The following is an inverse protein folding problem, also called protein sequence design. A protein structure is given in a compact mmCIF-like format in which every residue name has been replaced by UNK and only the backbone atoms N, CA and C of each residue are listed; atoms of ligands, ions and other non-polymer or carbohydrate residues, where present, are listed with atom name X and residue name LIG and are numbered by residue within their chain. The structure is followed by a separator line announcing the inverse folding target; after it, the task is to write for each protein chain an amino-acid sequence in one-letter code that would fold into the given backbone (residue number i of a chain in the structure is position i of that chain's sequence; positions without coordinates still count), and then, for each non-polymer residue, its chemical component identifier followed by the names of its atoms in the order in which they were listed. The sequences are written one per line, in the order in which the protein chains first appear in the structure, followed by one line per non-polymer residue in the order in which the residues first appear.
data_IF_689590143133
#
_entry.id   IF_689590143133
#
_cell.length_a   1.000
_cell.length_b   1.000
_cell.length_c   1.000
_cell.angle_alpha   90.00
_cell.angle_beta   90.00
_cell.angle_gamma   90.00
#
_symmetry.space_group_name_H-M   'P 1'
#
loop_
_entity.id
_entity.type
_entity.pdbx_description
1 polymer ?
#
# COMPACT_ATOMS: atom_id res chain seq x y z
N UNK A 1 55.55 47.36 55.50
CA UNK A 1 55.43 48.47 53.81
C UNK A 1 55.36 46.83 52.78
N UNK A 2 54.40 46.36 52.48
CA UNK A 2 54.13 45.42 51.69
C UNK A 2 52.91 45.45 50.81
N UNK A 3 52.60 46.09 49.39
CA UNK A 3 51.39 45.87 48.78
C UNK A 3 52.05 44.65 47.58
N UNK A 4 50.40 43.80 47.64
CA UNK A 4 50.33 42.79 46.59
C UNK A 4 48.51 42.52 46.54
N UNK A 5 47.80 43.22 45.57
CA UNK A 5 47.69 42.83 44.41
C UNK A 5 46.50 42.00 44.30
N UNK A 6 45.20 42.32 44.06
CA UNK A 6 43.76 41.86 43.44
C UNK A 6 43.95 41.13 42.01
N UNK A 7 43.92 39.65 42.48
CA UNK A 7 43.89 38.62 41.06
C UNK A 7 42.56 38.30 40.59
N UNK A 8 42.09 39.08 39.76
CA UNK A 8 40.41 38.52 39.32
C UNK A 8 40.82 37.61 38.25
N UNK A 9 40.05 36.40 38.86
CA UNK A 9 39.34 35.24 37.87
C UNK A 9 38.96 35.99 36.98
N UNK A 10 38.91 35.78 35.90
CA UNK A 10 38.47 35.43 34.80
C UNK A 10 38.36 33.69 34.28
N UNK A 11 37.00 33.58 34.50
CA UNK A 11 36.28 31.68 34.02
C UNK A 11 36.12 32.25 32.78
N UNK A 12 36.90 31.28 31.95
CA UNK A 12 37.00 31.26 30.53
C UNK A 12 35.93 29.64 30.44
N UNK A 13 34.82 30.24 29.96
CA UNK A 13 33.64 29.41 29.26
C UNK A 13 33.76 29.07 28.18
N UNK A 14 34.40 27.38 28.15
CA UNK A 14 34.20 27.03 26.85
C UNK A 14 32.72 26.73 26.62
N UNK A 15 32.33 27.22 26.15
CA UNK A 15 30.51 26.82 24.83
C UNK A 15 31.53 25.75 24.06
N UNK A 16 31.27 24.41 24.43
CA UNK A 16 31.16 23.40 23.35
C UNK A 16 29.81 23.12 22.58
N UNK A 17 29.85 23.96 21.60
CA UNK A 17 28.86 24.18 20.79
C UNK A 17 28.96 21.87 20.08
N UNK A 18 27.36 21.63 20.37
CA UNK A 18 27.19 20.81 19.89
C UNK A 18 26.65 20.85 18.40
N UNK A 19 27.74 20.46 17.61
CA UNK A 19 27.56 19.91 15.94
C UNK A 19 26.40 18.49 15.95
N UNK A 20 25.39 18.90 16.19
CA UNK A 20 23.86 17.78 15.79
C UNK A 20 24.32 17.93 14.44
N UNK A 21 25.02 17.01 13.76
CA UNK A 21 24.85 16.54 12.09
C UNK A 21 23.76 16.02 11.67
N UNK A 22 22.76 16.34 10.65
CA UNK A 22 21.70 15.90 10.84
C UNK A 22 22.14 14.09 9.98
N UNK A 23 21.66 13.78 9.95
CA UNK A 23 21.67 12.68 9.00
C UNK A 23 20.87 12.40 8.10
N UNK A 24 21.14 12.83 6.83
CA UNK A 24 20.17 12.98 6.09
C UNK A 24 19.93 11.58 5.45
N UNK A 25 18.37 10.58 5.71
CA UNK A 25 18.30 9.57 5.70
C UNK A 25 17.92 9.28 4.14
N UNK A 26 17.99 8.71 2.94
CA UNK A 26 17.63 8.83 1.95
C UNK A 26 16.46 7.89 2.07
N UNK A 27 15.12 8.53 1.56
CA UNK A 27 13.99 7.93 1.34
C UNK A 27 13.50 8.42 -0.14
N UNK A 28 13.16 7.36 -0.36
CA UNK A 28 12.26 6.95 -1.59
C UNK A 28 10.71 7.34 -1.65
N UNK A 29 10.31 8.14 -2.25
CA UNK A 29 8.19 7.80 -2.47
C UNK A 29 8.25 7.97 -3.63
N UNK A 30 6.82 6.42 -3.75
CA UNK A 30 6.60 6.14 -4.93
C UNK A 30 5.15 5.92 -4.28
N UNK A 31 3.66 7.05 -5.61
CA UNK A 31 2.58 7.32 -5.55
C UNK A 31 2.31 6.00 -6.03
N UNK A 32 1.35 4.83 -5.42
CA UNK A 32 0.48 4.25 -5.78
C UNK A 32 -0.95 4.52 -5.38
N UNK A 33 -2.38 3.45 -6.47
CA UNK A 33 -3.73 3.85 -6.37
C UNK A 33 -4.29 2.84 -5.95
N UNK A 34 -5.57 2.81 -5.52
CA UNK A 34 -6.39 2.39 -5.12
C UNK A 34 -8.15 2.64 -5.80
N UNK A 35 -8.86 1.85 -6.18
CA UNK A 35 -9.95 1.83 -7.07
C UNK A 35 -11.05 0.71 -6.47
N UNK A 36 -12.07 1.59 -6.83
CA UNK A 36 -13.50 1.04 -6.36
C UNK A 36 -14.78 1.33 -7.25
N UNK A 37 -15.52 1.06 -7.66
CA UNK A 37 -16.72 1.53 -8.50
C UNK A 37 -18.15 0.52 -7.51
N UNK A 38 -18.87 1.01 -7.70
CA UNK A 38 -20.42 0.95 -7.42
C UNK A 38 -21.14 0.99 -8.10
N UNK A 39 -22.21 -0.06 -8.18
CA UNK A 39 -23.35 -0.41 -8.96
C UNK A 39 -24.48 0.06 -7.90
N UNK A 40 -25.72 0.11 -8.82
CA UNK A 40 -26.90 0.07 -7.69
C UNK A 40 -27.25 -1.57 -7.00
N UNK A 41 -27.85 -1.21 -6.09
CA UNK A 41 -27.99 -2.36 -4.83
C UNK A 41 -29.25 -3.40 -5.31
N UNK A 42 -28.79 -4.49 -5.64
CA UNK A 42 -29.27 -5.62 -6.16
C UNK A 42 -30.96 -5.36 -5.78
N UNK A 43 -31.66 -5.90 -6.66
CA UNK A 43 -33.38 -5.65 -6.23
C UNK A 43 -33.34 -6.78 -5.51
N UNK A 44 -33.07 -7.98 -5.62
CA UNK A 44 -32.84 -9.38 -5.04
C UNK A 44 -32.97 -9.30 -3.55
N UNK A 45 -32.70 -8.12 -3.12
CA UNK A 45 -32.92 -7.78 -1.62
C UNK A 45 -34.07 -7.36 -0.87
N UNK A 46 -35.63 -7.60 -0.69
CA UNK A 46 -36.46 -7.02 -1.05
C UNK A 46 -36.15 -6.27 0.45
N UNK A 47 -36.92 -4.56 -0.02
CA UNK A 47 -36.96 -3.34 0.66
C UNK A 47 -38.57 -3.18 0.27
N UNK A 48 -39.17 -2.93 1.52
CA UNK A 48 -40.57 -3.15 1.99
C UNK A 48 -40.91 -1.75 0.59
N UNK A 49 -42.15 -2.19 0.32
CA UNK A 49 -42.16 -1.54 -1.29
C UNK A 49 -42.89 0.01 -0.98
N UNK A 50 -42.83 1.36 -1.47
CA UNK A 50 -43.68 1.85 -1.89
C UNK A 50 -43.20 2.76 -2.87
N UNK A 51 -43.69 2.31 -3.99
CA UNK A 51 -44.06 3.05 -6.03
C UNK A 51 -43.09 2.49 -7.06
N UNK A 52 -43.72 2.26 -7.86
CA UNK A 52 -42.90 1.74 -9.20
C UNK A 52 -42.82 2.42 -10.89
N UNK A 53 -41.64 2.05 -11.24
CA UNK A 53 -41.68 2.69 -12.48
C UNK A 53 -39.87 3.02 -12.56
N UNK A 54 -39.31 1.69 -13.39
CA UNK A 54 -38.54 1.97 -14.77
C UNK A 54 -37.61 0.52 -14.78
N UNK A 55 -37.78 0.38 -16.48
CA UNK A 55 -37.33 -1.46 -16.74
C UNK A 55 -35.87 -1.47 -16.23
N UNK A 56 -35.39 -2.85 -15.84
CA UNK A 56 -34.11 -3.50 -15.97
C UNK A 56 -32.88 -2.94 -16.87
N UNK A 57 -31.96 -2.60 -15.97
CA UNK A 57 -30.84 -2.51 -16.49
C UNK A 57 -29.86 -3.56 -16.42
N UNK A 58 -29.73 -4.22 -17.42
CA UNK A 58 -28.97 -5.47 -18.25
C UNK A 58 -27.72 -5.48 -17.13
N UNK A 59 -27.45 -6.16 -16.41
CA UNK A 59 -26.13 -6.26 -16.05
C UNK A 59 -24.90 -6.17 -17.01
N UNK A 60 -24.02 -5.19 -16.52
CA UNK A 60 -22.96 -4.72 -17.31
C UNK A 60 -22.15 -5.76 -16.85
N UNK A 61 -21.49 -6.68 -17.59
CA UNK A 61 -19.97 -7.40 -17.64
C UNK A 61 -18.73 -6.37 -17.08
N UNK A 62 -18.00 -6.70 -16.01
CA UNK A 62 -17.12 -6.00 -15.38
C UNK A 62 -15.96 -6.16 -16.73
N UNK A 63 -14.97 -5.14 -17.26
CA UNK A 63 -13.72 -5.36 -18.20
C UNK A 63 -13.48 -4.93 -17.07
N UNK A 64 -12.44 -5.99 -16.73
CA UNK A 64 -10.84 -5.88 -16.13
C UNK A 64 -10.09 -4.50 -16.60
N UNK A 65 -10.19 -3.41 -15.30
CA UNK A 65 -9.64 -1.92 -15.72
C UNK A 65 -8.02 -1.91 -15.71
N UNK A 66 -7.82 -2.51 -17.22
CA UNK A 66 -6.09 -1.85 -17.01
C UNK A 66 -5.57 -0.62 -16.65
N UNK A 67 -5.01 -0.18 -15.39
CA UNK A 67 -4.40 0.89 -15.09
C UNK A 67 -3.55 1.86 -15.85
N UNK A 68 -4.34 3.08 -16.64
CA UNK A 68 -3.85 3.96 -18.11
C UNK A 68 -2.20 4.44 -17.18
N UNK A 69 -2.27 4.44 -15.95
CA UNK A 69 -1.42 5.53 -15.24
C UNK A 69 -0.40 4.66 -14.53
N UNK A 70 0.42 3.59 -14.72
CA UNK A 70 1.48 2.73 -13.51
C UNK A 70 2.57 3.68 -12.65
N UNK A 71 2.22 3.28 -11.78
CA UNK A 71 3.26 4.01 -10.47
C UNK A 71 5.05 4.43 -11.56
N UNK A 72 5.60 5.05 -10.85
CA UNK A 72 6.44 5.48 -11.34
C UNK A 72 7.79 4.85 -10.56
N UNK A 73 9.13 4.44 -10.88
CA UNK A 73 9.78 3.76 -10.04
C UNK A 73 11.25 4.66 -10.10
N UNK A 74 11.52 5.13 -8.82
CA UNK A 74 13.07 5.93 -8.29
C UNK A 74 13.59 5.01 -9.00
N UNK A 75 15.10 5.30 -9.65
CA UNK A 75 16.06 4.59 -9.77
C UNK A 75 16.84 4.30 -8.82
N UNK A 76 18.09 3.77 -8.80
CA UNK A 76 18.87 3.70 -8.02
C UNK A 76 19.70 2.12 -7.10
N UNK A 77 20.58 2.13 -6.54
CA UNK A 77 20.74 0.83 -5.82
C UNK A 77 19.77 0.34 -5.04
N UNK A 78 19.35 0.97 -4.04
CA UNK A 78 18.02 1.09 -3.44
C UNK A 78 16.88 1.69 -3.97
N UNK A 79 15.87 0.85 -3.75
CA UNK A 79 14.66 1.35 -4.92
C UNK A 79 13.71 -0.07 -4.70
N UNK A 80 12.08 0.50 -4.82
CA UNK A 80 11.27 -0.34 -5.13
C UNK A 80 10.90 -0.80 -6.95
N UNK A 81 10.92 -1.91 -6.88
CA UNK A 81 10.86 -2.49 -8.32
C UNK A 81 9.21 -2.70 -8.94
N UNK A 82 8.85 -3.12 -7.59
CA UNK A 82 6.94 -3.28 -7.48
C UNK A 82 6.08 -2.28 -7.04
N UNK A 83 5.24 -2.16 -6.76
CA UNK A 83 4.14 -1.87 -5.63
C UNK A 83 2.56 -2.22 -6.09
N UNK A 84 1.64 -2.75 -5.60
CA UNK A 84 0.97 -3.00 -6.04
C UNK A 84 -0.45 -2.31 -5.91
N UNK A 85 -0.88 -1.77 -7.55
CA UNK A 85 -2.15 -0.90 -7.65
C UNK A 85 -3.58 -1.84 -6.99
N UNK A 86 -4.27 -1.49 -6.15
CA UNK A 86 -5.80 -1.97 -5.57
C UNK A 86 -7.08 -1.43 -6.20
N UNK A 87 -7.04 -2.86 -6.97
CA UNK A 87 -8.50 -3.07 -8.04
C UNK A 87 -9.53 -3.30 -7.10
N UNK A 88 -10.45 -2.77 -6.78
CA UNK A 88 -11.54 -3.28 -6.07
C UNK A 88 -12.56 -3.86 -6.72
N UNK A 89 -12.57 -3.06 -8.13
CA UNK A 89 -13.40 -3.08 -9.28
C UNK A 89 -14.99 -2.91 -8.72
N UNK A 90 -15.83 -3.90 -10.08
CA UNK A 90 -17.22 -3.10 -9.60
C UNK A 90 -17.95 -4.09 -8.28
N UNK A 91 -18.78 -3.35 -7.45
CA UNK A 91 -19.28 -3.91 -6.51
C UNK A 91 -20.91 -3.80 -6.31
N UNK A 92 -21.97 -3.91 -5.60
CA UNK A 92 -22.60 -3.68 -5.16
C UNK A 92 -23.13 -2.56 -4.13
N UNK A 93 -23.81 -1.58 -4.10
CA UNK A 93 -24.31 -0.82 -2.92
C UNK A 93 -24.88 -1.56 -1.99
N UNK A 94 -24.43 -1.82 -0.44
CA UNK A 94 -24.72 -2.14 0.73
C UNK A 94 -25.20 -1.52 1.37
N UNK A 95 -26.51 -1.46 1.99
CA UNK A 95 -26.59 -0.84 3.40
C UNK A 95 -26.15 -0.89 4.46
N UNK A 96 -25.59 -1.77 4.79
CA UNK A 96 -24.69 -2.21 6.16
C UNK A 96 -23.16 -1.59 5.84
N UNK A 97 -22.44 -2.46 6.33
CA UNK A 97 -20.70 -2.00 6.15
C UNK A 97 -20.53 -3.18 5.33
N UNK A 98 -19.24 -2.35 4.06
CA UNK A 98 -19.48 -2.68 3.12
C UNK A 98 -17.43 -3.46 2.86
N UNK A 99 -17.42 -5.03 2.97
CA UNK A 99 -16.19 -5.65 2.84
C UNK A 99 -15.94 -6.10 0.98
N UNK A 100 -15.09 -5.58 0.43
CA UNK A 100 -14.71 -5.68 -1.10
C UNK A 100 -13.51 -6.20 -1.16
N UNK A 101 -13.52 -7.45 -2.11
CA UNK A 101 -12.35 -8.23 -2.56
C UNK A 101 -11.38 -7.03 -3.28
N UNK A 102 -10.57 -7.36 -3.69
CA UNK A 102 -9.33 -6.74 -4.70
C UNK A 102 -9.17 -8.00 -5.88
N UNK A 103 -9.04 -7.49 -7.22
CA UNK A 103 -8.32 -8.54 -7.89
C UNK A 103 -7.03 -8.78 -7.81
N UNK A 104 -7.13 -9.88 -8.08
CA UNK A 104 -5.37 -10.46 -8.54
C UNK A 104 -4.82 -9.22 -10.02
N UNK A 105 -3.92 -9.11 -9.34
CA UNK A 105 -2.98 -8.25 -10.35
C UNK A 105 -2.67 -8.75 -11.74
N UNK A 106 -2.57 -8.11 -12.94
CA UNK A 106 -1.99 -8.47 -14.16
C UNK A 106 -0.53 -7.91 -14.38
N UNK A 107 -0.10 -9.03 -14.50
CA UNK A 107 1.58 -8.26 -15.07
C UNK A 107 1.70 -9.20 -15.99
N UNK A 108 2.06 -8.46 -17.24
CA UNK A 108 2.40 -8.58 -18.92
C UNK A 108 3.68 -8.50 -18.85
N UNK A 109 4.50 -9.78 -19.59
CA UNK A 109 5.67 -9.79 -20.08
C UNK A 109 5.92 -9.18 -21.11
N UNK A 110 6.98 -8.48 -21.11
CA UNK A 110 7.19 -7.76 -21.83
C UNK A 110 7.75 -8.10 -23.38
N UNK A 111 8.48 -9.27 -23.13
CA UNK A 111 8.89 -10.00 -24.26
C UNK A 111 7.69 -10.66 -24.70
N UNK A 112 6.70 -11.02 -24.01
CA UNK A 112 6.04 -12.33 -25.10
C UNK A 112 4.57 -11.38 -24.50
N UNK A 113 4.73 -10.28 -24.39
CA UNK A 113 2.88 -10.23 -24.02
C UNK A 113 2.18 -10.63 -23.55
N UNK A 114 2.52 -12.35 -22.63
CA UNK A 114 1.81 -13.10 -21.77
C UNK A 114 1.13 -12.22 -20.70
N UNK A 115 -0.09 -12.18 -20.86
CA UNK A 115 -0.50 -11.90 -19.17
C UNK A 115 -1.34 -12.99 -18.25
N UNK A 116 -0.29 -12.46 -17.05
CA UNK A 116 -0.33 -13.53 -16.14
C UNK A 116 -1.12 -12.78 -14.72
N UNK A 117 -1.99 -13.50 -13.72
CA UNK A 117 -2.19 -12.80 -12.35
C UNK A 117 -1.49 -13.56 -11.50
N UNK A 118 -1.15 -12.43 -11.24
CA UNK A 118 -0.24 -12.62 -9.69
C UNK A 118 -1.11 -11.60 -8.10
N UNK A 119 -0.89 -12.61 -7.57
CA UNK A 119 -1.03 -11.60 -5.75
C UNK A 119 -0.56 -10.43 -5.49
N UNK A 120 -0.99 -9.43 -5.23
CA UNK A 120 -0.60 -8.06 -4.78
C UNK A 120 0.42 -7.89 -4.26
N UNK A 121 1.62 -7.73 -4.57
CA UNK A 121 3.39 -7.88 -4.17
C UNK A 121 3.90 -6.51 -3.84
N UNK A 122 5.37 -6.26 -3.09
CA UNK A 122 5.82 -4.90 -3.36
C UNK A 122 7.52 -5.79 -3.51
N UNK A 123 7.83 -5.44 -4.78
CA UNK A 123 8.95 -5.53 -4.82
C UNK A 123 10.52 -4.93 -4.50
N UNK A 124 11.46 -4.85 -3.38
CA UNK A 124 12.35 -4.16 -3.24
C UNK A 124 13.90 -4.93 -3.65
N UNK A 125 14.97 -3.63 -4.45
CA UNK A 125 16.17 -4.63 -4.49
C UNK A 125 17.30 -3.15 -3.56
N UNK A 126 17.95 -3.99 -3.02
CA UNK A 126 19.17 -3.72 -2.10
C UNK A 126 20.86 -3.75 -2.75
N UNK A 127 21.37 -3.16 -3.98
CA UNK A 127 22.01 -3.48 -4.43
C UNK A 127 23.45 -2.30 -4.15
N UNK A 128 23.19 -1.97 -3.12
CA UNK A 128 24.10 -0.52 -2.25
C UNK A 128 25.26 -0.81 -1.93
N UNK A 129 25.49 -2.32 -1.45
CA UNK A 129 26.69 -2.82 -0.76
C UNK A 129 27.06 -2.49 0.69
N UNK A 130 25.87 -1.39 1.14
CA UNK A 130 26.26 -0.96 2.27
C UNK A 130 25.60 -1.71 3.62
N UNK A 131 24.46 -2.34 3.34
CA UNK A 131 24.43 -3.66 4.70
C UNK A 131 24.09 -2.88 6.15
N UNK A 132 23.02 -1.66 5.51
CA UNK A 132 22.61 -0.91 6.50
C UNK A 132 21.45 -1.82 6.45
N UNK A 133 20.79 -2.24 5.82
CA UNK A 133 19.47 -2.64 6.11
C UNK A 133 18.16 -1.62 5.35
N UNK A 134 16.85 -1.74 5.56
CA UNK A 134 16.15 -0.96 4.93
C UNK A 134 14.88 -0.94 5.42
N UNK A 135 13.53 -0.24 5.39
CA UNK A 135 12.23 -0.40 6.04
C UNK A 135 11.51 -0.11 4.65
N UNK A 136 10.20 -0.48 4.14
CA UNK A 136 9.19 -0.25 3.39
C UNK A 136 8.44 0.39 4.40
N UNK A 137 7.66 1.48 3.59
CA UNK A 137 5.79 1.76 4.73
C UNK A 137 4.56 1.70 3.99
N UNK A 138 3.97 1.94 4.13
CA UNK A 138 2.52 2.30 3.40
C UNK A 138 1.74 3.20 4.23
N UNK A 139 1.13 4.08 3.52
CA UNK A 139 0.02 5.08 4.09
C UNK A 139 -1.16 5.33 3.03
N UNK A 140 -2.44 5.74 3.02
CA UNK A 140 -3.47 6.17 2.76
C UNK A 140 -4.25 6.97 4.00
N UNK A 141 -4.54 8.51 2.98
CA UNK A 141 -5.46 9.30 3.80
C UNK A 141 -6.90 8.66 4.41
N UNK A 142 -7.38 7.62 3.76
CA UNK A 142 -8.71 6.88 3.85
C UNK A 142 -9.87 7.44 2.90
N UNK A 143 -9.62 8.73 2.07
CA UNK A 143 -10.66 9.22 1.54
C UNK A 143 -10.14 8.90 -0.16
N UNK A 144 -11.94 7.55 -0.57
CA UNK A 144 -11.68 7.59 -1.71
C UNK A 144 -12.86 8.71 -2.42
N UNK A 145 -11.74 9.51 -3.49
CA UNK A 145 -12.71 10.45 -3.90
C UNK A 145 -13.55 9.64 -5.61
N UNK A 146 -14.44 10.84 -5.83
CA UNK A 146 -15.15 10.69 -7.54
C UNK A 146 -16.12 12.16 -7.25
N UNK A 147 -15.93 12.20 -8.96
CA UNK A 147 -16.97 13.33 -9.48
C UNK A 147 -18.02 13.49 -8.87
N UNK A 148 -18.59 12.34 -7.73
CA UNK A 148 -20.31 12.37 -7.32
C UNK A 148 -20.17 12.53 -5.71
N UNK A 149 -18.69 12.69 -5.06
CA UNK A 149 -18.45 12.84 -3.50
C UNK A 149 -17.34 12.00 -3.18
N UNK A 150 -17.44 11.84 -2.15
CA UNK A 150 -16.78 10.89 -1.58
C UNK A 150 -16.74 10.25 -0.21
N UNK A 151 -16.17 8.95 0.00
CA UNK A 151 -16.14 7.97 0.79
C UNK A 151 -14.88 7.95 1.80
N UNK A 152 -15.22 7.70 2.98
CA UNK A 152 -13.74 6.76 3.60
C UNK A 152 -14.11 5.67 3.78
N UNK A 153 -12.92 5.08 3.85
CA UNK A 153 -12.78 3.47 3.46
C UNK A 153 -11.00 2.98 3.72
N UNK A 154 -11.37 1.68 4.45
CA UNK A 154 -9.58 1.35 4.67
C UNK A 154 -9.24 0.14 4.11
N UNK A 155 -8.21 -0.12 3.49
CA UNK A 155 -7.62 -1.29 3.48
C UNK A 155 -6.79 -2.09 3.88
N UNK A 156 -6.99 -3.60 4.01
CA UNK A 156 -6.48 -4.40 4.89
C UNK A 156 -5.75 -5.55 4.15
N UNK A 157 -4.65 -5.65 3.97
CA UNK A 157 -3.80 -6.63 3.18
C UNK A 157 -3.43 -8.07 4.68
N UNK A 158 -3.65 -9.03 4.57
CA UNK A 158 -3.46 -10.33 4.91
C UNK A 158 -2.73 -11.16 4.30
N UNK A 159 -2.34 -12.51 5.06
CA UNK A 159 -1.49 -13.76 4.08
C UNK A 159 -0.51 -13.03 3.64
N UNK A 160 0.75 -12.70 4.42
CA UNK A 160 1.48 -11.84 4.06
C UNK A 160 2.94 -13.16 3.83
N UNK A 161 3.59 -12.71 2.22
CA UNK A 161 4.95 -13.91 2.66
C UNK A 161 5.90 -13.06 1.59
N UNK A 162 6.99 -13.45 2.51
CA UNK A 162 8.02 -13.16 1.70
C UNK A 162 8.91 -13.98 0.81
N UNK A 163 9.56 -13.64 0.28
CA UNK A 163 10.10 -14.43 -0.94
C UNK A 163 11.30 -13.90 -1.40
N UNK A 164 12.63 -14.69 -1.74
CA UNK A 164 14.05 -14.19 -2.53
C UNK A 164 13.49 -14.23 -3.39
N UNK A 165 14.27 -13.09 -4.56
CA UNK A 165 14.47 -13.38 -5.78
C UNK A 165 15.75 -13.62 -6.41
N UNK A 166 16.32 -13.88 -7.45
CA UNK A 166 17.73 -14.60 -8.71
C UNK A 166 18.64 -14.98 -7.09
N UNK A 167 17.90 -16.08 -6.57
CA UNK A 167 18.98 -16.85 -5.60
C UNK A 167 18.86 -16.63 -4.41
N UNK A 168 17.98 -15.58 -3.86
CA UNK A 168 17.78 -15.15 -2.48
C UNK A 168 17.25 -15.94 -2.08
N UNK A 169 15.84 -16.79 -2.47
CA UNK A 169 15.24 -18.27 -2.02
C UNK A 169 15.64 -19.00 -1.59
N UNK A 170 17.09 -19.48 -1.41
CA UNK A 170 18.14 -20.56 -1.18
C UNK A 170 18.61 -19.43 0.53
N UNK A 171 18.52 -18.54 0.40
CA UNK A 171 19.15 -17.56 1.71
C UNK A 171 18.10 -16.89 2.99
N UNK A 172 17.47 -17.99 3.61
CA UNK A 172 16.49 -17.72 4.45
C UNK A 172 17.33 -16.69 5.82
N UNK A 173 18.40 -16.88 6.08
CA UNK A 173 19.03 -16.54 7.41
C UNK A 173 19.07 -14.61 7.11
N UNK A 174 18.98 -14.01 5.52
CA UNK A 174 19.50 -12.55 5.32
C UNK A 174 17.80 -12.38 4.78
N UNK A 175 16.91 -12.76 5.21
CA UNK A 175 15.29 -12.60 4.28
C UNK A 175 14.91 -11.12 5.57
N UNK A 176 14.39 -10.54 5.04
CA UNK A 176 13.70 -9.42 5.31
C UNK A 176 12.58 -9.98 5.94
N UNK A 177 11.76 -9.45 7.62
CA UNK A 177 10.33 -9.74 8.14
C UNK A 177 9.34 -8.73 7.37
N UNK A 178 7.80 -9.48 7.91
CA UNK A 178 7.20 -8.52 7.58
C UNK A 178 5.66 -9.25 8.50
N UNK A 179 4.88 -7.88 8.53
CA UNK A 179 3.76 -8.25 9.52
C UNK A 179 2.69 -9.01 9.00
N UNK A 180 1.90 -10.05 9.74
CA UNK A 180 0.64 -10.64 8.96
C UNK A 180 -0.39 -10.36 8.66
N UNK A 181 -0.63 -8.60 8.96
CA UNK A 181 -1.89 -8.14 8.74
C UNK A 181 -1.09 -6.70 8.69
N UNK A 182 -1.79 -5.72 7.71
CA UNK A 182 -1.12 -4.62 7.23
C UNK A 182 -2.49 -3.54 7.00
N UNK A 183 -2.78 -2.35 7.67
CA UNK A 183 -4.30 -1.97 7.80
C UNK A 183 -3.58 -0.50 7.27
N UNK A 184 -4.40 0.09 6.53
CA UNK A 184 -4.07 1.79 6.26
C UNK A 184 -5.72 2.52 5.65
N UNK A 185 -5.87 3.57 6.10
CA UNK A 185 -6.86 4.68 5.98
C UNK A 185 -7.86 4.68 6.97
N UNK A 186 -9.05 4.19 6.39
CA UNK A 186 -10.33 4.38 7.29
C UNK A 186 -9.98 3.90 8.59
N UNK A 187 -9.49 4.35 9.88
CA UNK A 187 -9.68 3.81 11.24
C UNK A 187 -7.99 3.44 11.02
N UNK A 188 -6.95 3.38 10.05
CA UNK A 188 -5.57 3.14 10.00
C UNK A 188 -4.68 4.25 9.42
N UNK A 189 -4.80 5.16 10.35
CA UNK A 189 -3.84 6.56 9.38
C UNK A 189 -2.39 6.11 10.26
N UNK A 190 -2.05 6.85 9.00
CA UNK A 190 -0.25 6.54 9.28
C UNK A 190 0.50 6.01 8.29
N UNK A 191 1.72 5.99 8.82
CA UNK A 191 2.79 4.73 7.94
C UNK A 191 2.48 3.64 8.84
N UNK A 192 2.16 2.53 8.04
CA UNK A 192 2.09 1.08 8.60
C UNK A 192 3.20 -0.02 7.72
N UNK A 193 4.36 -0.05 8.57
CA UNK A 193 5.32 -1.26 8.49
C UNK A 193 4.73 -2.41 6.99
N UNK A 194 5.60 -2.69 6.26
CA UNK A 194 5.22 -3.23 5.20
C UNK A 194 5.93 -4.57 5.04
N UNK A 195 7.75 -4.24 5.28
CA UNK A 195 8.82 -5.28 4.93
C UNK A 195 10.27 -4.62 4.94
N UNK A 196 10.97 -5.03 6.48
CA UNK A 196 11.69 -4.92 6.88
C UNK A 196 12.75 -5.59 7.22
N UNK A 197 14.15 -5.04 6.62
CA UNK A 197 15.34 -5.47 6.68
C UNK A 197 16.55 -4.81 7.86
N UNK A 198 16.76 -5.72 8.95
CA UNK A 198 17.82 -5.51 9.56
C UNK A 198 19.31 -5.11 9.16
N UNK A 199 19.92 -4.45 9.55
CA UNK A 199 21.50 -4.51 9.26
C UNK A 199 22.05 -5.62 8.97
N UNK A 200 22.91 -6.26 7.77
CA UNK A 200 23.17 -7.42 7.14
C UNK A 200 22.44 -8.33 6.18
N UNK A 201 20.57 -7.76 6.47
CA UNK A 201 20.27 -8.47 6.07
C UNK A 201 19.21 -7.80 4.46
N UNK A 202 18.63 -8.45 3.42
CA UNK A 202 17.56 -7.73 3.19
C UNK A 202 18.66 -7.53 1.37
N UNK A 203 20.10 -7.74 1.38
CA UNK A 203 20.39 -7.13 0.22
C UNK A 203 19.98 -8.05 -1.09
N UNK A 204 20.34 -7.34 -2.49
CA UNK A 204 19.74 -8.03 -3.67
C UNK A 204 18.26 -8.02 -3.64
N UNK A 205 16.93 -8.78 -4.24
CA UNK A 205 15.87 -8.65 -4.90
C UNK A 205 15.20 -9.37 -3.46
N UNK A 206 13.95 -8.80 -2.73
CA UNK A 206 13.18 -9.36 -2.07
C UNK A 206 11.81 -9.03 -2.32
N UNK A 207 10.75 -10.09 -2.31
CA UNK A 207 9.36 -9.16 -2.45
C UNK A 207 8.27 -10.09 -0.92
N UNK A 208 7.76 -9.22 -0.80
CA UNK A 208 6.66 -9.67 0.16
C UNK A 208 5.56 -9.63 -1.02
N UNK A 209 4.05 -10.91 -0.28
CA UNK A 209 3.04 -10.98 -1.02
C UNK A 209 1.88 -10.92 -0.29
N UNK A 210 0.83 -10.88 -0.87
CA UNK A 210 -0.26 -10.93 0.03
C UNK A 210 -1.47 -11.61 -0.69
N UNK A 211 -1.72 -12.92 0.01
CA UNK A 211 -2.55 -13.69 -1.21
C UNK A 211 -1.83 -14.66 -1.73
N UNK A 212 -2.25 -15.66 -2.32
CA UNK A 212 -1.76 -16.79 -3.90
C UNK A 212 -2.96 -17.10 -4.79
N UNK A 213 -2.62 -17.18 -6.23
CA UNK A 213 -3.34 -17.09 -7.21
C UNK A 213 -4.74 -18.66 -6.92
N UNK A 214 -3.98 -19.66 -5.60
CA UNK A 214 -4.93 -20.73 -5.81
C UNK A 214 -6.24 -20.63 -4.91
N UNK A 215 -5.72 -19.23 -4.05
CA UNK A 215 -7.07 -19.21 -3.14
C UNK A 215 -8.24 -18.63 -3.27
N UNK A 216 -8.12 -17.61 -4.58
CA UNK A 216 -9.24 -16.96 -5.45
C UNK A 216 -10.88 -17.37 -5.41
N UNK A 217 -11.39 -16.48 -5.04
CA UNK A 217 -12.69 -16.80 -4.96
C UNK A 217 -13.58 -15.75 -5.68
N UNK A 218 -14.54 -16.39 -6.02
CA UNK A 218 -16.06 -15.56 -7.23
C UNK A 218 -16.14 -14.31 -6.46
N UNK A 219 -15.69 -13.15 -7.00
CA UNK A 219 -16.68 -12.08 -6.74
C UNK A 219 -17.98 -12.12 -7.33
N UNK A 220 -18.60 -10.76 -6.87
CA UNK A 220 -19.83 -10.12 -7.86
C UNK A 220 -19.55 -10.02 -9.13
N UNK A 221 -19.65 -10.92 -10.19
CA UNK A 221 -19.86 -10.74 -11.50
C UNK A 221 -19.14 -11.82 -11.94
N UNK A 222 -18.82 -13.19 -11.09
CA UNK A 222 -17.98 -14.21 -11.44
C UNK A 222 -16.11 -14.46 -11.68
N UNK A 223 -16.04 -13.33 -11.48
CA UNK A 223 -14.28 -12.68 -11.67
C UNK A 223 -13.48 -13.21 -10.41
N UNK A 224 -12.01 -13.46 -10.50
CA UNK A 224 -11.23 -14.33 -9.40
C UNK A 224 -11.42 -12.97 -8.87
N UNK A 225 -11.45 -13.23 -7.34
CA UNK A 225 -10.67 -11.93 -6.35
C UNK A 225 -9.64 -12.73 -5.45
N UNK A 226 -9.02 -11.93 -5.09
CA UNK A 226 -7.70 -11.74 -3.81
C UNK A 226 -8.44 -11.65 -2.75
N UNK A 227 -8.50 -13.01 -2.00
CA UNK A 227 -9.08 -12.60 -0.37
C UNK A 227 -8.30 -12.08 0.48
N UNK A 228 -7.25 -11.98 0.07
CA UNK A 228 -5.67 -11.58 1.41
C UNK A 228 -5.93 -10.04 1.04
N UNK A 229 -6.57 -9.44 0.13
CA UNK A 229 -6.94 -7.46 -0.30
C UNK A 229 -8.03 -7.24 -0.54
N UNK A 230 -8.71 -6.34 0.74
CA UNK A 230 -9.81 -5.74 1.21
C UNK A 230 -10.01 -4.76 1.09
N UNK A 231 -11.28 -3.94 0.77
CA UNK A 231 -11.50 -2.78 1.12
C UNK A 231 -12.69 -2.75 2.18
N UNK A 232 -12.73 -2.14 3.02
CA UNK A 232 -14.11 -1.73 4.58
C UNK A 232 -14.25 -0.42 4.09
N UNK A 233 -16.07 -0.39 3.56
CA UNK A 233 -16.25 1.04 3.80
C UNK A 233 -17.64 0.88 4.79
N UNK A 234 -17.43 1.99 5.70
CA UNK A 234 -18.05 2.23 7.14
C UNK A 234 -19.85 2.20 6.20
N UNK A 235 -20.12 1.19 6.84
CA UNK A 235 -21.99 2.25 6.46
C UNK A 235 -22.42 3.64 7.00
N UNK A 236 -23.37 3.91 6.58
CA UNK A 236 -23.72 5.22 7.03
C UNK A 236 -23.33 6.43 6.00
N UNK A 237 -22.53 6.12 4.95
CA UNK A 237 -21.81 6.92 4.22
C UNK A 237 -22.82 7.05 2.92
N UNK A 238 -22.96 7.99 1.97
CA UNK A 238 -23.54 8.23 0.84
C UNK A 238 -22.56 7.80 0.02
N UNK A 239 -22.86 7.08 -0.27
CA UNK A 239 -22.26 5.81 -1.69
C UNK A 239 -23.31 6.14 -2.94
N UNK A 240 -22.44 6.48 -4.06
CA UNK A 240 -22.83 6.92 -5.64
C UNK A 240 -22.86 5.58 -6.18
N UNK A 241 -24.08 5.06 -7.15
CA UNK A 241 -23.87 4.09 -7.93
C UNK A 241 -23.14 4.92 -9.60
N UNK A 242 -22.85 4.25 -9.96
CA UNK A 242 -22.08 4.55 -11.38
C UNK A 242 -21.11 5.45 -10.99
N UNK A 243 -20.05 5.47 -10.00
CA UNK A 243 -19.01 5.91 -9.77
C UNK A 243 -17.96 5.37 -9.61
N UNK A 244 -16.98 5.70 -10.03
CA UNK A 244 -15.17 5.21 -9.59
C UNK A 244 -14.75 6.24 -8.73
N UNK A 245 -14.70 5.43 -7.36
CA UNK A 245 -13.57 6.02 -6.51
C UNK A 245 -12.43 5.90 -6.35
N UNK A 246 -11.27 6.89 -6.30
CA UNK A 246 -10.07 6.68 -6.44
C UNK A 246 -9.58 7.14 -4.53
N UNK A 247 -8.73 6.44 -4.26
CA UNK A 247 -7.60 6.78 -3.03
C UNK A 247 -6.20 6.71 -3.72
N UNK A 248 -5.32 7.67 -3.27
CA UNK A 248 -3.51 7.76 -3.58
C UNK A 248 -3.68 6.90 -2.45
N UNK A 249 -2.29 6.07 -2.28
CA UNK A 249 -1.56 4.98 -1.67
C UNK A 249 -0.39 5.22 -1.63
N UNK A 250 0.68 5.78 -0.84
CA UNK A 250 1.71 6.44 -0.33
C UNK A 250 2.83 5.26 0.11
N UNK A 251 3.81 4.68 -1.07
CA UNK A 251 4.82 4.29 -0.60
C UNK A 251 6.28 4.52 -0.36
N UNK A 252 6.83 4.06 1.08
CA UNK A 252 8.34 4.93 1.46
C UNK A 252 9.38 4.02 1.39
N UNK A 253 10.43 3.84 0.60
CA UNK A 253 11.22 2.76 1.02
C UNK A 253 12.40 3.63 1.87
N UNK A 254 12.86 3.51 2.69
CA UNK A 254 13.59 4.74 3.46
C UNK A 254 14.97 3.34 3.95
N UNK A 255 16.36 3.72 3.41
CA UNK A 255 17.57 3.15 4.24
C UNK A 255 17.50 2.71 5.44
N UNK A 256 18.02 2.00 6.00
CA UNK A 256 18.75 1.79 7.82
C UNK A 256 19.75 2.57 8.02
N UNK A 257 20.46 2.78 9.19
CA UNK A 257 20.89 3.93 9.75
C UNK A 257 22.30 3.11 10.07
#
# INVERSE_FOLDING_TARGET
MIKLSKLALISAIVLGGLYSTTVSVSANTVDGKADVEFLPADPTKPVDPTDPEDPDPKPVKPVDPEDPNPPVYPGGALRLNHIPTFQFGKNNIVSGDGNFKAYFETVIDDETNVKTKKASYVEVADETGSSKGWTVTVNSDGVFKSAKGNINAGITLTNASVRGILGMETKPEVAPTTQETIQIGYESLGNAEVMKADAGKGYNKWQVRWGHSDTAIKGDGEENRNPAVSLFVPKGQQVMADAKYTAKVVWTLQQGL
#
